data_IF_329085797922
#
_entry.id   IF_329085797922
#
_cell.length_a   1.000
_cell.length_b   1.000
_cell.length_c   1.000
_cell.angle_alpha   90.00
_cell.angle_beta   90.00
_cell.angle_gamma   90.00
#
_symmetry.space_group_name_H-M   'P 1'
#
loop_
_entity.id
_entity.type
_entity.pdbx_description
1 polymer ?
#
# COMPACT_ATOMS: atom_id res chain seq x y z
N UNK A 1 6.10 -0.83 -13.31
CA UNK A 1 4.92 -0.73 -13.21
C UNK A 1 4.57 0.06 -13.52
N UNK A 2 3.58 0.52 -14.27
CA UNK A 2 2.80 1.99 -14.93
C UNK A 2 2.00 2.18 -13.83
N UNK A 3 2.23 3.48 -13.07
CA UNK A 3 0.88 3.90 -11.91
C UNK A 3 -0.03 4.65 -12.58
N UNK A 4 -1.51 3.57 -12.12
CA UNK A 4 -2.74 4.47 -12.58
C UNK A 4 -3.31 5.62 -11.57
N UNK A 5 -2.75 5.70 -10.51
CA UNK A 5 -3.56 6.31 -9.33
C UNK A 5 -2.51 7.82 -9.14
N UNK A 6 -3.06 8.79 -8.84
CA UNK A 6 -1.68 10.00 -8.43
C UNK A 6 -2.61 10.48 -7.14
N UNK A 7 -1.68 11.22 -5.99
CA UNK A 7 -1.68 11.71 -4.77
C UNK A 7 -2.19 12.97 -5.04
N UNK A 8 -3.59 13.30 -4.28
CA UNK A 8 -4.05 14.05 -4.37
C UNK A 8 -4.40 14.99 -2.80
N UNK A 9 -4.90 16.17 -2.41
CA UNK A 9 -4.89 16.99 -0.87
C UNK A 9 -5.88 16.48 -0.74
N UNK A 10 -6.11 16.07 0.49
CA UNK A 10 -7.70 15.79 1.46
C UNK A 10 -8.02 14.65 1.46
N UNK A 11 -9.12 13.94 2.12
CA UNK A 11 -9.64 13.04 2.93
C UNK A 11 -9.13 11.37 2.03
N UNK A 12 -9.52 11.26 0.70
CA UNK A 12 -9.25 10.78 0.03
C UNK A 12 -8.01 10.24 -0.73
N UNK A 13 -7.03 10.91 -0.55
CA UNK A 13 -5.97 11.19 -0.31
C UNK A 13 -4.89 10.63 -2.27
N UNK A 14 -6.22 9.59 -3.02
CA UNK A 14 -5.60 9.38 -4.22
C UNK A 14 -7.14 9.81 -5.50
N UNK A 15 -6.46 10.16 -6.77
CA UNK A 15 -7.51 9.91 -7.97
C UNK A 15 -6.94 8.84 -8.95
N UNK A 16 -7.82 8.53 -9.94
CA UNK A 16 -6.96 8.79 -11.35
C UNK A 16 -6.44 9.32 -12.29
N UNK A 17 -5.16 8.93 -12.52
CA UNK A 17 -4.53 9.68 -13.13
C UNK A 17 -5.02 10.51 -14.11
N UNK A 18 -5.85 9.66 -14.94
CA UNK A 18 -6.90 10.26 -16.29
C UNK A 18 -8.37 10.49 -16.41
N UNK A 19 -8.54 10.40 -15.03
CA UNK A 19 -10.18 10.46 -14.49
C UNK A 19 -10.56 12.49 -14.41
N UNK A 20 -11.54 12.49 -14.89
CA UNK A 20 -12.34 13.72 -15.18
C UNK A 20 -13.44 14.11 -14.33
N UNK A 21 -13.66 14.28 -13.32
CA UNK A 21 -14.77 14.31 -12.91
C UNK A 21 -15.94 15.22 -13.09
N UNK A 22 -17.19 15.08 -13.69
CA UNK A 22 -18.08 15.13 -14.13
C UNK A 22 -19.36 15.38 -12.57
N UNK A 23 -19.72 16.74 -13.12
CA UNK A 23 -20.99 17.04 -12.50
C UNK A 23 -22.30 15.83 -12.59
N UNK A 24 -22.56 15.20 -11.34
CA UNK A 24 -23.30 14.20 -10.94
C UNK A 24 -23.28 12.86 -11.20
N UNK A 25 -21.75 12.70 -11.27
CA UNK A 25 -21.27 11.33 -11.83
C UNK A 25 -21.68 10.39 -11.20
N UNK A 26 -22.02 10.76 -10.00
CA UNK A 26 -22.81 9.44 -8.62
C UNK A 26 -23.88 10.30 -8.52
N UNK A 27 -25.09 9.05 -8.28
CA UNK A 27 -26.16 9.12 -8.46
C UNK A 27 -26.57 9.44 -6.79
N UNK A 28 -25.36 8.86 -5.75
CA UNK A 28 -25.61 9.21 -4.41
C UNK A 28 -24.38 9.10 -3.75
N UNK A 29 -24.39 9.19 -2.83
CA UNK A 29 -23.28 8.83 -1.47
C UNK A 29 -22.31 7.24 -1.11
N UNK A 30 -23.30 7.04 -1.39
CA UNK A 30 -22.72 5.44 -1.03
C UNK A 30 -21.64 4.88 -2.22
N UNK A 31 -22.10 5.10 -3.49
CA UNK A 31 -21.62 5.05 -4.50
C UNK A 31 -20.05 5.67 -4.90
N UNK A 32 -20.57 7.11 -5.23
CA UNK A 32 -18.90 8.02 -4.80
C UNK A 32 -18.35 7.32 -3.41
N UNK A 33 -18.72 7.34 -2.08
CA UNK A 33 -17.40 6.90 -0.93
C UNK A 33 -16.73 5.47 -1.88
N UNK A 34 -17.77 4.37 -2.07
CA UNK A 34 -17.41 3.61 -2.39
C UNK A 34 -16.16 3.20 -4.06
N UNK A 35 -16.54 4.46 -4.67
CA UNK A 35 -15.27 4.27 -5.66
C UNK A 35 -14.23 4.90 -4.93
N UNK A 36 -14.36 6.41 -4.53
CA UNK A 36 -12.96 6.79 -3.52
C UNK A 36 -12.21 6.22 -2.71
N UNK A 37 -12.68 5.16 -2.08
CA UNK A 37 -12.11 4.08 -1.18
C UNK A 37 -11.62 2.95 -2.07
N UNK A 38 -12.32 2.40 -3.41
CA UNK A 38 -11.86 1.61 -4.31
C UNK A 38 -10.16 2.18 -4.98
N UNK A 39 -10.48 3.61 -5.04
CA UNK A 39 -8.96 4.53 -5.57
C UNK A 39 -8.24 4.85 -4.36
N UNK A 40 -8.29 5.06 -3.99
CA UNK A 40 -7.58 5.40 -2.46
C UNK A 40 -7.04 3.64 -2.17
N UNK A 41 -7.45 2.44 -1.92
CA UNK A 41 -6.57 1.51 -1.92
C UNK A 41 -5.91 0.87 -2.75
N UNK A 42 -6.76 1.38 -4.15
CA UNK A 42 -5.29 1.34 -5.62
C UNK A 42 -4.37 1.77 -5.22
N UNK A 43 -4.34 3.17 -4.53
CA UNK A 43 -3.09 4.20 -4.21
C UNK A 43 -1.98 3.76 -3.69
N UNK A 44 -2.57 2.95 -2.68
CA UNK A 44 -2.01 2.26 -1.24
C UNK A 44 -1.02 0.87 -1.69
N UNK A 45 -2.01 0.40 -2.59
CA UNK A 45 -1.12 -1.16 -3.25
C UNK A 45 -0.30 -0.77 -4.09
N UNK A 46 -0.63 0.54 -4.85
CA UNK A 46 0.69 0.86 -6.11
C UNK A 46 2.21 1.22 -5.29
N UNK A 47 1.43 2.10 -4.18
CA UNK A 47 3.19 2.75 -3.07
C UNK A 47 3.85 1.38 -2.51
N UNK A 48 2.52 0.33 -2.04
CA UNK A 48 3.38 -0.78 -1.22
C UNK A 48 4.31 -1.80 -2.24
N UNK A 49 3.93 -1.73 -3.68
CA UNK A 49 4.97 -2.22 -4.16
C UNK A 49 5.58 -1.86 -4.86
N UNK A 50 5.97 -0.26 -4.55
CA UNK A 50 7.56 0.15 -5.30
C UNK A 50 8.41 0.18 -4.12
N UNK A 51 9.60 -0.63 -4.69
CA UNK A 51 10.62 -0.47 -3.86
C UNK A 51 11.47 0.68 -3.17
N UNK A 52 11.58 1.13 -1.93
CA UNK A 52 12.09 1.99 -1.03
C UNK A 52 13.64 2.01 -0.82
N UNK A 53 13.90 3.38 -0.48
CA UNK A 53 15.53 3.30 -0.12
C UNK A 53 15.93 3.02 1.14
N UNK A 54 16.49 1.98 1.65
CA UNK A 54 16.90 1.84 2.70
C UNK A 54 17.19 3.29 3.78
N UNK A 55 17.47 4.01 3.45
CA UNK A 55 17.15 5.67 3.91
C UNK A 55 15.98 6.09 4.25
N UNK A 56 15.31 5.14 3.51
CA UNK A 56 13.69 6.06 3.61
C UNK A 56 12.82 5.02 4.96
N UNK A 57 13.57 3.27 5.23
CA UNK A 57 13.33 2.43 6.91
C UNK A 57 13.69 3.14 8.03
N UNK A 58 12.87 2.79 8.80
CA UNK A 58 13.22 3.36 10.13
C UNK A 58 12.15 2.06 10.96
N UNK A 59 12.65 2.03 12.33
CA UNK A 59 12.02 1.08 13.07
C UNK A 59 10.60 1.31 12.89
N UNK A 60 10.05 2.31 12.92
CA UNK A 60 8.33 2.32 12.83
C UNK A 60 7.90 1.31 12.04
N UNK A 61 8.41 1.29 10.96
CA UNK A 61 7.92 0.42 9.92
C UNK A 61 8.06 -1.34 10.14
N UNK A 62 8.76 -1.84 11.19
CA UNK A 62 9.00 -3.01 11.46
C UNK A 62 9.54 -3.76 10.25
N UNK A 63 8.89 -5.34 10.66
CA UNK A 63 9.57 -6.30 9.67
C UNK A 63 9.05 -5.33 8.17
N UNK A 64 10.10 -5.52 7.47
CA UNK A 64 9.51 -5.76 6.04
C UNK A 64 10.24 -6.88 4.69
N UNK A 65 10.34 -6.63 3.51
CA UNK A 65 10.95 -7.44 2.61
C UNK A 65 11.88 -6.60 2.52
N UNK A 66 13.06 -7.15 2.16
CA UNK A 66 14.22 -5.90 2.11
C UNK A 66 14.99 -7.30 0.14
N UNK A 67 15.28 -6.24 -0.38
CA UNK A 67 15.64 -6.24 -1.98
C UNK A 67 16.94 -5.99 -2.17
N UNK A 68 17.97 -6.85 -2.94
CA UNK A 68 19.03 -6.32 -3.64
C UNK A 68 18.50 -6.06 -5.23
N UNK A 69 18.94 -5.34 -5.88
CA UNK A 69 18.78 -5.29 -7.27
C UNK A 69 20.38 -5.68 -8.37
N UNK A 70 20.25 -6.08 -9.27
CA UNK A 70 19.17 -7.28 -9.97
C UNK A 70 18.81 -8.21 -8.91
N UNK A 71 18.08 -8.70 -8.91
CA UNK A 71 17.32 -9.68 -8.15
C UNK A 71 18.33 -11.21 -8.42
N UNK A 72 18.84 -11.49 -7.90
CA UNK A 72 19.66 -13.01 -7.38
C UNK A 72 19.41 -14.22 -6.25
N UNK A 73 18.40 -13.43 -5.75
CA UNK A 73 18.31 -14.36 -4.40
C UNK A 73 16.72 -13.90 -4.15
N UNK A 74 15.63 -14.55 -3.35
CA UNK A 74 14.58 -13.88 -2.85
C UNK A 74 14.53 -13.21 -1.76
N UNK A 75 13.95 -12.12 -1.54
CA UNK A 75 13.98 -11.18 -0.25
C UNK A 75 14.02 -11.75 1.14
N UNK A 76 14.80 -10.69 1.99
CA UNK A 76 15.05 -11.33 3.45
C UNK A 76 14.04 -10.88 3.67
N UNK A 77 13.46 -11.11 4.99
CA UNK A 77 11.84 -10.75 5.35
C UNK A 77 12.55 -10.37 7.27
N UNK A 78 12.52 -9.15 7.73
CA UNK A 78 12.30 -9.15 8.69
C UNK A 78 13.15 -7.76 9.18
N UNK A 79 14.19 -7.00 9.55
CA UNK A 79 14.84 -5.70 9.84
C UNK A 79 16.29 -5.78 9.68
N UNK A 80 17.03 -4.94 9.46
CA UNK A 80 18.91 -4.58 9.41
C UNK A 80 19.03 -4.71 10.74
N UNK A 81 18.38 -4.48 12.09
CA UNK A 81 19.01 -4.89 13.05
C UNK A 81 18.83 -6.59 14.13
N UNK A 82 18.52 -7.21 13.12
CA UNK A 82 18.76 -8.79 12.97
C UNK A 82 19.91 -9.26 12.71
N UNK A 83 20.49 -10.41 13.52
CA UNK A 83 21.76 -10.63 13.86
C UNK A 83 21.94 -11.96 12.33
N UNK A 84 21.00 -11.58 11.64
CA UNK A 84 20.80 -13.15 10.75
C UNK A 84 20.72 -11.87 9.17
N UNK A 85 21.14 -10.28 9.48
CA UNK A 85 20.98 -9.60 8.43
C UNK A 85 22.03 -9.53 7.23
N UNK A 86 22.20 -9.48 6.17
CA UNK A 86 23.57 -9.92 5.97
C UNK A 86 24.26 -8.48 5.11
N UNK A 87 23.41 -7.44 5.33
CA UNK A 87 23.83 -5.78 4.81
C UNK A 87 24.04 -5.43 3.64
N UNK A 88 23.89 -6.46 2.61
CA UNK A 88 24.33 -5.86 1.17
C UNK A 88 22.73 -5.48 0.72
N UNK A 89 21.84 -5.69 1.12
CA UNK A 89 20.15 -5.15 0.58
C UNK A 89 19.83 -3.18 0.40
N UNK A 90 19.41 -2.97 -0.35
CA UNK A 90 19.95 -1.69 -0.29
C UNK A 90 18.34 -1.12 -0.58
N UNK A 91 17.46 -2.00 -0.81
CA UNK A 91 15.85 -1.55 -1.17
C UNK A 91 14.75 -2.53 -0.42
N UNK A 92 14.06 -1.67 0.10
CA UNK A 92 12.90 -2.35 1.11
C UNK A 92 11.16 -2.08 0.34
N UNK A 93 10.46 -3.41 0.81
CA UNK A 93 8.79 -3.06 0.51
C UNK A 93 8.01 -3.73 1.79
N UNK A 94 7.34 -2.47 2.03
CA UNK A 94 6.16 -3.46 3.29
C UNK A 94 5.68 -3.97 3.22
N UNK A 95 5.40 -5.12 4.49
CA UNK A 95 4.18 -6.36 4.39
C UNK A 95 2.71 -5.97 4.71
N UNK A 96 2.15 -6.11 3.32
CA UNK A 96 0.82 -5.52 3.75
C UNK A 96 -0.28 -6.48 4.08
N UNK A 97 -0.39 -6.39 5.36
CA UNK A 97 -1.38 -7.05 6.51
C UNK A 97 -2.97 -6.46 6.21
N UNK A 98 -3.13 -7.78 5.90
CA UNK A 98 -4.74 -7.72 5.59
C UNK A 98 -5.80 -7.06 6.84
N UNK A 99 -6.45 -6.30 6.32
CA UNK A 99 -7.50 -5.75 7.76
C UNK A 99 -7.80 -6.94 8.47
N UNK A 100 -8.62 -7.07 9.85
CA UNK A 100 -8.63 -8.48 10.57
C UNK A 100 -10.06 -8.54 10.22
N UNK A 101 -10.86 -10.03 10.14
CA UNK A 101 -12.20 -10.37 9.71
C UNK A 101 -13.18 -9.25 10.88
N UNK A 102 -13.79 -8.96 10.00
CA UNK A 102 -15.23 -8.09 10.91
C UNK A 102 -15.95 -9.37 11.82
N UNK A 103 -16.05 -9.00 13.11
CA UNK A 103 -16.94 -9.80 13.72
C UNK A 103 -18.48 -9.54 13.23
N UNK A 104 -18.87 -10.56 13.22
CA UNK A 104 -20.23 -10.84 12.98
C UNK A 104 -20.78 -11.19 14.12
N UNK A 105 -21.98 -10.33 14.76
CA UNK A 105 -22.75 -11.08 15.55
C UNK A 105 -23.55 -11.79 15.54
N UNK A 106 -23.78 -13.20 15.56
CA UNK A 106 -24.84 -14.14 15.06
C UNK A 106 -26.28 -13.76 15.59
N UNK A 107 -26.51 -12.76 14.68
CA UNK A 107 -27.98 -12.62 15.39
C UNK A 107 -28.63 -13.64 14.77
N UNK A 108 -29.36 -14.65 15.53
CA UNK A 108 -30.40 -15.33 15.68
C UNK A 108 -31.55 -14.67 15.11
N UNK A 109 -32.21 -15.41 14.43
CA UNK A 109 -33.26 -14.86 13.82
C UNK A 109 -34.87 -16.00 14.20
#
# INVERSE_FOLDING_TARGET
MNRVTKKTIGCFQYTLKDHKPITGEFNNYDSFFNYNMAVKRLGELEESLEPKSIDEWNEGFGDVLWWKFPIEEPPYVGTPLDLSWPDYHTYWTPITIPDQPKQYEDTEQ
#
